data_IF_891972589730
#
_entry.id   IF_891972589730
#
_cell.length_a   1.000
_cell.length_b   1.000
_cell.length_c   1.000
_cell.angle_alpha   90.00
_cell.angle_beta   90.00
_cell.angle_gamma   90.00
#
_symmetry.space_group_name_H-M   'P 1'
#
loop_
_entity.id
_entity.type
_entity.pdbx_description
1 polymer ?
#
# COMPACT_ATOMS: atom_id res chain seq x y z
N UNK A 1 -77.45 -16.23 17.84
CA UNK A 1 -76.10 -16.66 18.85
C UNK A 1 -74.77 -15.69 17.52
N UNK A 2 -74.93 -14.50 17.44
CA UNK A 2 -73.53 -13.71 16.76
C UNK A 2 -72.76 -13.92 17.84
N UNK A 3 -71.09 -14.32 17.59
CA UNK A 3 -70.09 -14.03 18.38
C UNK A 3 -69.30 -12.65 18.73
N UNK A 4 -69.14 -12.39 19.98
CA UNK A 4 -68.55 -11.19 20.12
C UNK A 4 -66.73 -11.10 20.10
N UNK A 5 -67.11 -11.25 19.19
CA UNK A 5 -65.11 -11.14 17.94
C UNK A 5 -65.00 -10.52 16.82
N UNK A 6 -66.18 -8.96 16.63
CA UNK A 6 -65.02 -8.10 16.02
C UNK A 6 -64.99 -7.63 17.55
N UNK A 7 -63.68 -7.82 17.52
CA UNK A 7 -62.50 -7.23 17.52
C UNK A 7 -63.38 -5.27 17.41
N UNK A 8 -63.27 -4.54 18.21
CA UNK A 8 -62.87 -3.65 18.28
C UNK A 8 -61.34 -3.76 18.82
N UNK A 9 -60.15 -3.51 17.77
CA UNK A 9 -59.21 -2.86 17.34
C UNK A 9 -58.96 -1.75 16.91
N UNK A 10 -58.44 -0.78 17.97
CA UNK A 10 -58.61 0.67 17.83
C UNK A 10 -58.06 1.53 16.87
N UNK A 11 -58.40 1.71 15.44
CA UNK A 11 -57.67 2.33 14.60
C UNK A 11 -56.34 2.85 15.54
N UNK A 12 -54.90 2.87 14.70
CA UNK A 12 -53.90 2.91 15.49
C UNK A 12 -53.46 4.34 14.95
N UNK A 13 -53.55 5.42 15.97
CA UNK A 13 -53.59 6.87 16.13
C UNK A 13 -52.17 7.08 15.20
N UNK A 14 -52.03 8.13 14.12
CA UNK A 14 -51.23 7.89 13.03
C UNK A 14 -50.39 9.03 14.08
N UNK A 15 -50.59 9.85 14.64
CA UNK A 15 -49.84 11.39 15.72
C UNK A 15 -48.68 9.71 16.65
N UNK A 16 -49.38 9.07 17.14
CA UNK A 16 -48.57 8.28 18.33
C UNK A 16 -47.26 7.65 17.34
N UNK A 17 -47.34 6.76 15.93
CA UNK A 17 -46.60 6.65 14.90
C UNK A 17 -45.60 7.38 14.61
N UNK A 18 -45.94 8.57 14.18
CA UNK A 18 -45.11 9.59 14.32
C UNK A 18 -44.18 9.90 15.47
N UNK A 19 -44.74 10.10 16.80
CA UNK A 19 -44.23 10.27 17.87
C UNK A 19 -43.00 9.18 17.87
N UNK A 20 -43.12 8.07 18.25
CA UNK A 20 -42.46 7.15 18.21
C UNK A 20 -41.48 7.11 17.04
N UNK A 21 -41.38 7.32 15.63
CA UNK A 21 -41.07 7.20 14.77
C UNK A 21 -39.65 8.31 15.38
N UNK A 22 -40.13 10.06 14.93
CA UNK A 22 -39.14 10.85 16.06
C UNK A 22 -38.37 10.61 16.73
N UNK A 23 -39.11 9.94 17.60
CA UNK A 23 -38.34 9.76 18.99
C UNK A 23 -36.96 8.72 18.76
N UNK A 24 -37.08 7.73 17.76
CA UNK A 24 -35.73 7.30 16.93
C UNK A 24 -34.92 7.72 16.19
N UNK A 25 -35.50 8.30 15.01
CA UNK A 25 -34.76 8.96 14.05
C UNK A 25 -34.00 10.35 14.25
N UNK A 26 -34.27 11.39 15.69
CA UNK A 26 -33.70 11.89 15.88
C UNK A 26 -31.94 11.93 16.26
N UNK A 27 -32.20 10.89 17.12
CA UNK A 27 -30.83 10.23 18.32
C UNK A 27 -30.00 9.66 17.15
N UNK A 28 -30.91 8.98 16.18
CA UNK A 28 -29.81 7.96 15.38
C UNK A 28 -29.42 9.15 13.71
N UNK A 29 -29.99 10.36 13.37
CA UNK A 29 -29.41 11.11 12.58
C UNK A 29 -28.73 12.14 13.30
N UNK A 30 -28.61 12.56 14.96
CA UNK A 30 -27.92 13.19 15.30
C UNK A 30 -26.23 12.48 15.62
N UNK A 31 -26.56 10.70 16.25
CA UNK A 31 -25.38 9.87 16.10
C UNK A 31 -24.86 9.86 14.64
N UNK A 32 -25.36 9.97 13.83
CA UNK A 32 -25.04 9.75 12.17
C UNK A 32 -24.33 10.91 11.95
N UNK A 33 -24.91 12.07 12.51
CA UNK A 33 -24.39 13.08 11.78
C UNK A 33 -23.18 13.64 12.16
N UNK A 34 -23.20 13.08 13.89
CA UNK A 34 -21.56 13.41 14.50
C UNK A 34 -20.48 13.02 14.40
N UNK A 35 -21.20 11.46 13.58
CA UNK A 35 -19.83 10.67 13.06
C UNK A 35 -19.44 11.17 11.57
N UNK A 36 -20.56 11.64 10.77
CA UNK A 36 -20.39 11.99 9.88
C UNK A 36 -19.13 13.30 9.33
N UNK A 37 -19.44 14.31 10.65
CA UNK A 37 -18.94 15.57 11.17
C UNK A 37 -17.35 15.61 11.75
N UNK A 38 -17.36 14.94 12.86
CA UNK A 38 -16.36 14.94 13.75
C UNK A 38 -15.38 13.71 13.47
N UNK A 39 -15.83 12.94 13.18
CA UNK A 39 -15.11 11.63 12.54
C UNK A 39 -15.08 11.19 11.24
N UNK A 40 -15.39 11.44 10.15
CA UNK A 40 -15.03 11.15 8.98
C UNK A 40 -14.00 11.54 8.48
N UNK A 41 -14.11 12.79 8.48
CA UNK A 41 -13.03 13.57 7.73
C UNK A 41 -11.65 13.71 8.52
N UNK A 42 -11.72 13.35 9.91
CA UNK A 42 -10.29 12.86 10.62
C UNK A 42 -9.52 11.05 10.06
N UNK A 43 -10.45 10.38 10.14
CA UNK A 43 -9.96 9.12 9.38
C UNK A 43 -9.82 9.17 7.58
N UNK A 44 -10.13 9.95 7.05
CA UNK A 44 -10.00 10.33 6.00
C UNK A 44 -8.86 11.26 5.61
N UNK A 45 -8.55 12.00 6.22
CA UNK A 45 -7.59 13.10 6.35
C UNK A 45 -6.29 12.61 6.70
N UNK A 46 -6.03 11.62 7.99
CA UNK A 46 -4.95 11.02 8.60
C UNK A 46 -4.48 10.23 7.83
N UNK A 47 -5.53 9.20 6.82
CA UNK A 47 -4.94 8.27 6.10
C UNK A 47 -4.34 9.18 4.74
N UNK A 48 -4.71 10.35 4.39
CA UNK A 48 -4.40 10.76 3.19
C UNK A 48 -3.02 11.16 3.80
N UNK A 49 -2.56 11.61 4.73
CA UNK A 49 -1.82 12.61 4.96
C UNK A 49 -0.12 11.63 5.09
N UNK A 50 -0.99 10.43 5.48
CA UNK A 50 0.00 8.94 5.77
C UNK A 50 0.12 8.77 4.26
N UNK A 51 -0.72 8.67 3.80
CA UNK A 51 -0.42 8.25 1.90
C UNK A 51 1.01 9.24 1.44
N UNK A 52 0.04 10.24 1.50
CA UNK A 52 1.14 11.65 1.08
C UNK A 52 2.85 11.44 1.85
N UNK A 53 3.00 11.42 2.99
CA UNK A 53 4.13 11.15 3.42
C UNK A 53 4.76 9.85 2.86
N UNK A 54 4.65 9.05 3.01
CA UNK A 54 5.25 7.52 2.55
C UNK A 54 5.19 7.91 0.79
N UNK A 55 4.55 8.59 0.00
CA UNK A 55 5.14 9.22 -1.21
C UNK A 55 6.32 9.91 -1.60
N UNK A 56 6.31 11.20 -0.54
CA UNK A 56 7.42 11.82 -0.48
C UNK A 56 8.84 11.28 0.27
N UNK A 57 8.55 10.05 1.26
CA UNK A 57 9.70 9.27 1.79
C UNK A 57 10.34 8.33 0.24
N UNK A 58 9.14 7.62 -0.40
CA UNK A 58 9.83 7.04 -1.67
C UNK A 58 10.50 7.82 -2.49
N UNK A 59 9.94 9.51 -3.03
CA UNK A 59 10.30 10.46 -4.14
C UNK A 59 11.86 10.72 -3.66
N UNK A 60 12.06 10.95 -1.94
CA UNK A 60 13.54 11.44 -1.93
C UNK A 60 14.34 9.88 -1.92
N UNK A 61 13.43 9.25 -1.24
CA UNK A 61 14.71 7.69 -1.99
C UNK A 61 15.56 7.53 -3.09
N UNK A 62 14.26 7.72 -4.05
CA UNK A 62 14.54 7.53 -5.55
C UNK A 62 15.39 8.69 -6.03
N UNK A 63 15.39 9.77 -5.48
CA UNK A 63 16.21 10.75 -5.94
C UNK A 63 17.55 10.66 -5.52
N UNK A 64 17.78 10.49 -4.13
CA UNK A 64 18.80 9.82 -2.87
C UNK A 64 19.82 9.15 -3.66
N UNK A 65 18.95 7.03 -4.56
CA UNK A 65 19.45 6.47 -4.76
C UNK A 65 20.55 6.94 -6.16
N UNK A 66 19.69 7.76 -6.99
CA UNK A 66 20.04 8.08 -8.60
C UNK A 66 20.78 9.27 -8.21
N UNK A 67 21.13 10.22 -7.29
CA UNK A 67 22.14 11.49 -7.21
C UNK A 67 23.27 10.87 -6.20
N UNK A 68 23.47 9.85 -5.59
CA UNK A 68 24.50 9.08 -4.84
C UNK A 68 25.19 7.85 -5.03
N UNK A 69 24.12 7.06 -5.62
CA UNK A 69 25.04 5.93 -6.24
C UNK A 69 25.48 6.21 -7.46
N UNK A 70 26.07 6.14 -7.83
CA UNK A 70 27.34 6.09 -8.70
C UNK A 70 27.75 4.42 -9.73
N UNK A 71 28.18 4.53 -11.40
CA UNK A 71 28.09 3.47 -11.52
C UNK A 71 29.10 2.63 -11.11
N UNK A 72 30.14 3.91 -10.25
CA UNK A 72 31.67 2.83 -9.96
C UNK A 72 31.00 2.44 -8.51
N UNK A 73 30.03 2.39 -7.97
CA UNK A 73 29.92 1.72 -6.50
C UNK A 73 28.58 0.99 -6.42
N UNK A 74 27.39 0.55 -7.31
CA UNK A 74 26.74 -0.19 -7.82
C UNK A 74 26.28 -0.12 -9.55
N UNK A 75 26.02 -1.58 -10.02
CA UNK A 75 25.08 -1.23 -11.23
C UNK A 75 24.16 -0.27 -10.80
N UNK A 76 23.98 0.97 -11.18
CA UNK A 76 22.75 2.48 -11.18
C UNK A 76 21.78 1.64 -12.65
N UNK A 77 20.77 1.20 -12.03
CA UNK A 77 19.91 1.25 -13.15
C UNK A 77 19.16 2.47 -14.08
N UNK A 78 19.77 2.60 -14.76
CA UNK A 78 19.52 3.71 -15.77
C UNK A 78 18.63 4.11 -16.38
N UNK A 79 17.25 2.71 -16.47
CA UNK A 79 16.00 3.56 -16.68
C UNK A 79 15.52 3.60 -15.35
N UNK A 80 15.58 3.61 -14.30
CA UNK A 80 15.37 4.01 -12.82
C UNK A 80 15.60 5.65 -13.04
N UNK A 81 17.21 5.79 -13.14
CA UNK A 81 17.51 7.22 -12.69
C UNK A 81 17.31 7.65 -13.88
N UNK A 82 17.29 7.56 -15.28
CA UNK A 82 16.92 8.82 -16.09
C UNK A 82 15.36 8.79 -15.94
N UNK A 83 14.45 8.38 -15.33
CA UNK A 83 13.10 8.36 -15.12
C UNK A 83 13.19 9.23 -13.95
N UNK A 84 13.77 8.93 -12.60
CA UNK A 84 13.45 9.64 -11.58
C UNK A 84 14.03 10.76 -11.80
N UNK A 85 15.06 11.24 -11.95
CA UNK A 85 15.92 12.34 -12.06
C UNK A 85 15.42 13.78 -13.17
N UNK A 86 14.20 12.82 -13.86
CA UNK A 86 13.43 13.68 -14.84
C UNK A 86 12.34 14.42 -14.76
N UNK A 87 11.78 14.20 -13.47
CA UNK A 87 9.86 14.02 -13.31
C UNK A 87 9.97 14.82 -11.72
N UNK A 88 8.88 15.38 -11.96
CA UNK A 88 9.13 15.81 -10.00
C UNK A 88 8.26 14.92 -9.13
N UNK A 89 7.71 13.97 -9.57
CA UNK A 89 7.42 12.90 -8.59
C UNK A 89 7.27 11.36 -8.71
N UNK A 90 8.79 11.28 -8.99
CA UNK A 90 9.17 9.89 -9.69
C UNK A 90 8.50 8.14 -8.55
N UNK A 91 7.72 8.80 -7.65
CA UNK A 91 7.35 7.86 -6.55
C UNK A 91 5.84 7.46 -7.52
N UNK A 92 5.38 8.39 -8.04
CA UNK A 92 4.37 8.39 -9.44
C UNK A 92 4.44 7.44 -10.66
N UNK A 93 5.25 8.78 -11.53
CA UNK A 93 5.83 8.22 -11.95
C UNK A 93 6.80 6.79 -12.80
N UNK A 94 7.80 6.82 -12.03
CA UNK A 94 9.06 5.81 -12.11
C UNK A 94 8.88 5.06 -11.20
N UNK A 95 7.39 4.53 -10.65
CA UNK A 95 7.08 2.85 -10.08
C UNK A 95 7.34 1.95 -10.47
N UNK A 96 7.15 1.60 -11.56
CA UNK A 96 7.59 0.05 -12.11
C UNK A 96 9.00 0.25 -12.11
N UNK A 97 9.96 0.38 -12.63
CA UNK A 97 11.11 0.54 -12.63
C UNK A 97 11.97 0.45 -11.27
N UNK A 98 11.14 1.49 -10.45
CA UNK A 98 11.57 1.40 -9.11
C UNK A 98 11.32 -0.45 -8.24
N UNK A 99 10.52 -0.66 -8.43
CA UNK A 99 9.69 -1.85 -7.90
C UNK A 99 10.32 -2.79 -8.88
N UNK A 100 10.87 -2.90 -10.10
CA UNK A 100 11.78 -3.93 -10.51
C UNK A 100 13.25 -4.29 -9.71
N UNK A 101 13.87 -2.98 -9.94
CA UNK A 101 15.07 -2.46 -9.05
C UNK A 101 14.97 -3.13 -7.75
N UNK A 102 13.85 -2.75 -6.51
CA UNK A 102 13.86 -3.54 -5.83
C UNK A 102 13.26 -4.86 -5.45
N UNK A 103 13.00 -5.53 -6.59
CA UNK A 103 12.88 -6.26 -5.95
C UNK A 103 14.05 -7.27 -6.50
N UNK A 104 14.97 -6.92 -7.32
CA UNK A 104 16.43 -7.32 -7.63
C UNK A 104 17.14 -7.61 -6.12
N UNK A 105 17.14 -6.30 -5.34
CA UNK A 105 18.12 -5.68 -3.95
C UNK A 105 17.45 -6.83 -3.41
N UNK A 106 16.59 -6.99 -3.02
CA UNK A 106 15.60 -8.15 -1.84
C UNK A 106 16.08 -9.88 -2.20
N UNK A 107 15.68 -10.11 -3.63
CA UNK A 107 16.35 -11.25 -3.76
C UNK A 107 17.65 -11.34 -3.59
N UNK A 108 18.70 -10.12 -3.74
CA UNK A 108 20.42 -10.49 -3.60
C UNK A 108 20.31 -10.65 -1.74
N UNK A 109 19.27 -9.43 -0.66
CA UNK A 109 18.98 -9.89 0.63
C UNK A 109 18.62 -11.06 1.04
N UNK A 110 17.94 -12.00 0.29
CA UNK A 110 16.73 -12.91 0.34
C UNK A 110 17.80 -14.32 0.32
N UNK A 111 19.07 -14.12 -0.36
CA UNK A 111 20.03 -15.11 -1.08
C UNK A 111 20.95 -15.54 0.89
N UNK A 112 21.07 -14.36 1.34
CA UNK A 112 21.15 -14.64 2.97
C UNK A 112 20.43 -15.90 3.83
N UNK A 113 20.88 -16.95 4.83
CA UNK A 113 20.23 -17.79 4.87
C UNK A 113 19.83 -17.86 6.57
N UNK A 114 20.37 -16.44 7.16
CA UNK A 114 19.72 -15.44 8.58
C UNK A 114 18.68 -14.80 7.86
N UNK A 115 18.76 -14.06 6.88
CA UNK A 115 17.99 -12.88 6.59
C UNK A 115 16.52 -14.00 5.84
N UNK A 116 16.86 -15.13 5.16
CA UNK A 116 15.58 -15.74 4.77
C UNK A 116 14.56 -16.18 6.23
N UNK A 117 15.14 -17.16 7.03
CA UNK A 117 14.93 -17.69 7.62
C UNK A 117 13.73 -16.72 8.77
N UNK A 118 14.54 -15.70 8.93
CA UNK A 118 13.84 -14.31 9.73
C UNK A 118 12.45 -13.62 8.95
N UNK A 119 12.34 -13.72 7.65
CA UNK A 119 11.63 -12.99 6.80
C UNK A 119 10.99 -14.03 5.75
N UNK A 120 10.71 -15.35 5.97
CA UNK A 120 10.49 -16.44 5.63
C UNK A 120 9.13 -16.07 4.33
N UNK A 121 8.02 -15.72 4.32
CA UNK A 121 7.06 -15.36 3.87
C UNK A 121 7.57 -14.27 2.58
N UNK A 122 8.04 -13.31 3.12
CA UNK A 122 8.70 -12.25 2.23
C UNK A 122 9.65 -12.86 0.93
N UNK A 123 10.91 -13.62 1.95
CA UNK A 123 11.36 -14.11 0.51
C UNK A 123 11.54 -15.50 -0.13
N UNK A 124 10.25 -16.11 0.00
CA UNK A 124 9.61 -16.88 -0.48
C UNK A 124 8.42 -16.32 -1.47
N UNK A 125 8.09 -15.20 -1.38
CA UNK A 125 7.48 -14.35 -2.53
C UNK A 125 7.95 -13.59 -3.47
N UNK A 126 9.22 -13.30 -2.98
CA UNK A 126 10.06 -12.10 -3.47
C UNK A 126 10.44 -13.51 -4.78
N UNK A 127 11.32 -14.17 -3.61
CA UNK A 127 12.27 -15.59 -5.13
C UNK A 127 11.02 -15.78 -6.22
N UNK A 128 9.80 -16.35 -5.45
CA UNK A 128 8.77 -16.63 -6.77
C UNK A 128 8.83 -15.90 -7.82
N UNK A 129 8.48 -14.44 -7.29
CA UNK A 129 8.77 -13.52 -8.27
C UNK A 129 9.69 -13.47 -9.54
N UNK A 130 11.09 -13.65 -8.54
CA UNK A 130 12.06 -13.53 -9.54
C UNK A 130 12.60 -14.85 -10.68
N UNK A 131 11.82 -15.93 -9.99
CA UNK A 131 11.77 -17.02 -10.75
C UNK A 131 10.98 -16.87 -12.21
N UNK A 132 9.53 -16.19 -11.35
CA UNK A 132 8.79 -16.19 -12.91
C UNK A 132 8.93 -15.02 -13.72
N UNK A 133 9.97 -14.43 -13.57
CA UNK A 133 10.88 -13.21 -14.67
C UNK A 133 11.64 -13.41 -15.04
N UNK A 134 12.29 -14.83 -14.64
CA UNK A 134 13.12 -15.09 -15.91
C UNK A 134 12.52 -16.53 -16.91
N UNK A 135 11.84 -16.65 -16.80
CA UNK A 135 10.89 -17.29 -17.16
C UNK A 135 9.99 -16.42 -18.45
N UNK A 136 9.70 -15.03 -18.78
CA UNK A 136 9.46 -13.87 -19.66
C UNK A 136 10.62 -13.24 -20.21
N UNK A 137 9.67 -12.81 -21.36
CA UNK A 137 10.77 -11.49 -21.85
C UNK A 137 10.63 -10.29 -21.03
N UNK A 138 11.76 -9.79 -20.51
CA UNK A 138 11.30 -8.72 -19.86
C UNK A 138 10.75 -7.44 -19.99
N UNK A 139 10.62 -7.58 -21.28
CA UNK A 139 9.72 -5.90 -22.13
C UNK A 139 8.64 -6.31 -21.89
N UNK A 140 7.99 -7.53 -22.02
CA UNK A 140 6.72 -8.07 -22.20
C UNK A 140 6.00 -7.04 -20.95
N UNK A 141 4.25 -7.59 -21.58
CA UNK A 141 3.10 -7.05 -20.51
C UNK A 141 3.31 -7.47 -19.07
N UNK A 142 3.31 -9.56 -19.92
CA UNK A 142 3.88 -10.34 -18.38
C UNK A 142 4.66 -9.99 -17.29
N UNK A 143 6.04 -9.29 -17.67
CA UNK A 143 6.93 -8.81 -16.82
C UNK A 143 6.33 -7.61 -16.14
N UNK A 144 6.17 -6.89 -16.74
CA UNK A 144 5.02 -5.98 -15.77
C UNK A 144 4.22 -5.98 -14.81
N UNK A 145 3.34 -7.52 -15.05
CA UNK A 145 2.36 -7.34 -14.65
C UNK A 145 2.64 -8.48 -13.21
N UNK A 146 3.72 -9.33 -13.63
CA UNK A 146 4.70 -9.93 -12.25
C UNK A 146 5.17 -9.04 -11.44
N UNK A 147 5.84 -7.94 -11.86
CA UNK A 147 6.56 -6.83 -10.75
C UNK A 147 5.60 -6.19 -10.27
N UNK A 148 4.36 -5.91 -10.51
CA UNK A 148 3.14 -5.40 -9.90
C UNK A 148 2.90 -6.24 -9.01
N UNK A 149 3.09 -7.09 -8.78
CA UNK A 149 2.64 -8.31 -7.51
C UNK A 149 3.57 -8.04 -6.12
N UNK A 150 4.78 -7.47 -6.67
CA UNK A 150 5.95 -7.24 -5.44
C UNK A 150 5.43 -6.00 -4.72
N UNK A 151 4.68 -5.72 -5.03
CA UNK A 151 3.41 -4.41 -3.88
C UNK A 151 2.75 -5.56 -3.18
N UNK A 152 2.43 -6.83 -3.41
CA UNK A 152 1.62 -7.59 -2.28
C UNK A 152 2.91 -8.22 -1.45
N UNK A 153 4.04 -8.50 -2.02
CA UNK A 153 5.27 -8.80 -0.99
C UNK A 153 5.48 -8.48 -0.25
N UNK A 154 5.68 -6.99 -0.89
CA UNK A 154 5.60 -6.10 0.48
C UNK A 154 4.79 -5.22 1.76
N UNK A 155 3.49 -6.24 1.43
CA UNK A 155 2.73 -6.13 2.64
C UNK A 155 2.59 -7.08 3.40
N UNK A 156 3.68 -7.87 3.21
CA UNK A 156 3.61 -9.21 4.34
C UNK A 156 3.93 -8.64 5.38
N UNK A 157 3.88 -9.27 6.58
CA UNK A 157 4.05 -8.74 7.64
C UNK A 157 5.29 -8.61 8.48
N UNK A 158 6.34 -9.74 7.72
CA UNK A 158 7.78 -10.07 7.70
C UNK A 158 8.58 -9.47 6.66
N UNK A 159 7.75 -8.50 5.67
CA UNK A 159 8.44 -8.13 4.64
C UNK A 159 10.01 -7.24 5.34
N UNK A 160 10.78 -7.17 4.57
CA UNK A 160 12.09 -6.72 4.60
C UNK A 160 11.87 -4.74 4.33
N UNK A 161 12.96 -4.06 4.35
CA UNK A 161 12.87 -2.85 4.11
C UNK A 161 14.17 -2.49 3.36
N UNK A 162 13.87 -2.13 2.26
CA UNK A 162 15.13 -1.05 1.76
C UNK A 162 16.13 -0.52 2.31
N UNK A 163 17.73 -0.90 2.62
CA UNK A 163 18.50 -0.80 2.98
C UNK A 163 18.58 0.99 2.98
N UNK A 164 19.01 1.61 3.65
CA UNK A 164 18.98 3.43 3.28
C UNK A 164 20.57 3.02 2.35
N UNK A 165 20.46 4.49 1.88
CA UNK A 165 21.28 4.64 0.46
C UNK A 165 22.79 4.59 1.01
N UNK A 166 22.64 5.53 1.93
CA UNK A 166 24.74 5.09 2.64
C UNK A 166 25.12 4.09 2.63
N UNK A 167 24.33 2.80 2.93
CA UNK A 167 24.53 1.11 3.41
C UNK A 167 25.07 0.75 2.00
N UNK A 168 24.27 0.83 1.20
CA UNK A 168 24.11 0.25 -0.36
C UNK A 168 25.25 0.61 -1.36
N UNK A 169 25.74 2.45 -0.82
CA UNK A 169 27.61 2.59 -1.27
C UNK A 169 28.23 2.25 -0.25
N UNK A 170 28.13 2.21 0.92
CA UNK A 170 29.68 1.10 1.78
C UNK A 170 29.64 -0.19 1.07
N UNK A 171 28.38 -0.90 0.99
CA UNK A 171 28.36 -2.23 0.11
C UNK A 171 29.12 -2.92 -0.78
N UNK A 172 28.99 -1.08 -1.98
CA UNK A 172 30.17 -1.36 -2.91
C UNK A 172 31.24 -1.09 -2.95
N UNK A 173 30.92 0.12 -1.91
CA UNK A 173 33.27 -0.01 -1.78
C UNK A 173 34.15 -1.14 -1.57
N UNK A 174 33.48 -1.73 -0.76
CA UNK A 174 34.39 -2.89 -0.07
C UNK A 174 35.43 -3.25 -1.12
N UNK A 175 36.94 -3.17 -0.42
CA UNK A 175 37.98 -3.55 -0.82
C UNK A 175 37.92 -4.73 -2.10
N UNK A 176 38.00 -5.05 -2.95
CA UNK A 176 38.69 -6.23 -3.18
C UNK A 176 40.37 -6.47 -3.51
#
# INVERSE_FOLDING_TARGET
MPMLADIDDPRPSRVRGFAIGALIALPAGALFWWFAVAVLPRVILDNAVEFDSRLRQEDAYMQSLCANLSEETMDRDEQLCECALAVEYPSLDCRMPFMHWSLEQMVGACTDTATFESARAFCSCVRSLDEQLGEVASDSKEARQIIQRYGACTALDDALFLPPVDALIDAGESPS
#
